data_IF_952990328601
#
_entry.id   IF_952990328601
#
_cell.length_a   1.000
_cell.length_b   1.000
_cell.length_c   1.000
_cell.angle_alpha   90.00
_cell.angle_beta   90.00
_cell.angle_gamma   90.00
#
_symmetry.space_group_name_H-M   'P 1'
#
loop_
_entity.id
_entity.type
_entity.pdbx_description
1 polymer ?
#
# COMPACT_ATOMS: atom_id res chain seq x y z
N UNK A 1 -3.81 -5.61 -11.24
CA UNK A 1 -3.77 -7.06 -11.69
C UNK A 1 -3.36 -8.32 -10.10
N UNK A 2 -2.09 -7.64 -10.18
CA UNK A 2 -1.73 -8.64 -8.62
C UNK A 2 -2.71 -8.48 -7.50
N UNK A 3 -3.27 -7.29 -7.42
CA UNK A 3 -4.19 -7.44 -6.03
C UNK A 3 -5.30 -8.23 -6.13
N UNK A 4 -6.21 -8.44 -8.05
CA UNK A 4 -6.86 -9.08 -8.13
C UNK A 4 -6.65 -10.70 -7.60
N UNK A 5 -5.57 -11.11 -7.87
CA UNK A 5 -5.24 -12.64 -7.36
C UNK A 5 -4.64 -12.52 -6.10
N UNK A 6 -4.86 -11.85 -5.25
CA UNK A 6 -4.79 -11.75 -3.58
C UNK A 6 -3.11 -12.15 -3.30
N UNK A 7 -2.31 -10.78 -3.89
CA UNK A 7 -1.50 -10.55 -3.57
C UNK A 7 -0.79 -9.21 -2.88
N UNK A 8 -0.08 -8.88 -2.16
CA UNK A 8 0.57 -8.04 -1.28
C UNK A 8 0.64 -6.73 -2.17
N UNK A 9 0.12 -5.11 -1.76
CA UNK A 9 0.31 -3.77 -2.53
C UNK A 9 1.91 -3.85 -1.81
N UNK A 10 2.81 -4.10 -3.12
CA UNK A 10 4.13 -3.65 -2.54
C UNK A 10 4.04 -1.95 -3.01
N UNK A 11 5.21 -1.44 -2.45
CA UNK A 11 5.20 0.50 -2.53
C UNK A 11 5.38 0.65 -4.24
N UNK A 12 6.63 0.01 -4.95
CA UNK A 12 6.62 0.08 -6.23
C UNK A 12 5.51 -0.08 -7.14
N UNK A 13 4.22 -0.38 -6.70
CA UNK A 13 2.89 -0.88 -7.51
C UNK A 13 2.15 0.56 -7.18
N UNK A 14 2.24 1.11 -5.76
CA UNK A 14 1.00 2.47 -5.97
C UNK A 14 1.31 3.59 -6.30
N UNK A 15 0.80 4.07 -7.05
CA UNK A 15 0.97 5.26 -8.29
C UNK A 15 0.40 6.86 -7.67
N UNK A 16 -0.35 6.44 -6.69
CA UNK A 16 -0.57 7.68 -6.07
C UNK A 16 -1.47 7.66 -4.32
N UNK A 17 -1.03 8.19 -3.77
CA UNK A 17 -2.13 8.25 -2.41
C UNK A 17 -2.82 9.48 -1.97
N UNK A 18 -4.32 8.68 -1.62
CA UNK A 18 -5.12 10.09 -1.98
C UNK A 18 -5.78 9.87 -0.44
N UNK A 19 -6.15 11.36 0.40
CA UNK A 19 -6.42 11.74 1.31
C UNK A 19 -5.64 11.10 2.53
N UNK A 20 -6.25 11.36 3.88
CA UNK A 20 -5.64 11.27 5.31
C UNK A 20 -5.51 9.66 6.04
N UNK A 21 -4.54 9.10 6.39
CA UNK A 21 -4.87 7.79 7.56
C UNK A 21 -3.58 7.20 7.77
N UNK A 22 -4.15 6.80 8.98
CA UNK A 22 -2.21 6.26 10.13
C UNK A 22 -2.64 4.26 9.25
N UNK A 23 -1.48 4.32 10.02
CA UNK A 23 -1.41 2.70 10.21
C UNK A 23 -2.03 1.79 11.17
N UNK A 24 -2.72 0.94 10.28
CA UNK A 24 -3.93 0.08 10.65
C UNK A 24 -5.29 0.58 10.04
N UNK A 25 -5.38 1.49 9.27
CA UNK A 25 -6.47 2.21 8.88
C UNK A 25 -7.11 1.22 7.71
N UNK A 26 -8.13 0.80 7.74
CA UNK A 26 -8.90 0.27 6.25
C UNK A 26 -8.96 1.00 5.41
N UNK A 27 -8.37 1.05 3.83
CA UNK A 27 -7.72 1.57 2.86
C UNK A 27 -8.30 0.68 1.36
N UNK A 28 -9.07 1.54 0.62
CA UNK A 28 -9.97 1.42 -0.82
C UNK A 28 -7.81 1.27 -2.01
N UNK A 29 -8.01 0.02 -2.52
CA UNK A 29 -7.07 0.16 -3.36
C UNK A 29 -8.01 0.04 -4.93
N UNK A 30 -7.44 1.43 -5.36
CA UNK A 30 -8.19 1.06 -6.48
C UNK A 30 -7.30 1.25 -7.96
N UNK A 31 -7.77 0.03 -8.82
CA UNK A 31 -6.94 0.55 -10.14
C UNK A 31 -6.57 1.57 -11.19
N UNK A 32 -5.80 2.27 -12.06
CA UNK A 32 -5.77 3.14 -12.96
C UNK A 32 -7.09 3.96 -13.42
N UNK A 33 -8.07 2.71 -13.63
CA UNK A 33 -9.37 3.45 -14.24
C UNK A 33 -10.36 4.01 -12.35
N UNK A 34 -9.63 3.70 -11.51
CA UNK A 34 -10.55 4.22 -10.40
C UNK A 34 -11.14 3.52 -9.88
N UNK A 35 -11.48 2.71 -10.41
CA UNK A 35 -12.38 1.41 -10.02
C UNK A 35 -11.69 0.57 -8.77
N UNK A 36 -12.45 -0.04 -7.34
CA UNK A 36 -11.94 -0.46 -6.54
C UNK A 36 -11.67 -1.88 -6.69
N UNK A 37 -10.60 -2.35 -6.19
CA UNK A 37 -9.85 -3.61 -6.87
C UNK A 37 -10.07 -4.47 -5.38
N UNK A 38 -9.88 -3.77 -4.44
CA UNK A 38 -9.30 -4.58 -2.75
C UNK A 38 -9.83 -3.54 -1.89
N UNK A 39 -9.65 -3.77 -0.82
CA UNK A 39 -9.55 -3.25 0.44
C UNK A 39 -8.87 -3.44 1.76
N UNK A 40 -8.00 -2.83 2.12
CA UNK A 40 -7.48 -3.81 3.39
C UNK A 40 -6.73 -2.89 4.39
N UNK A 41 -5.76 -3.16 5.58
CA UNK A 41 -5.05 -2.52 6.84
C UNK A 41 -3.37 -2.18 5.95
N UNK A 42 -3.24 -0.77 5.82
CA UNK A 42 -2.21 -0.02 5.87
C UNK A 42 -1.66 -0.36 6.98
N UNK A 43 -0.02 -0.99 6.25
CA UNK A 43 0.63 -1.00 7.10
C UNK A 43 1.98 0.50 7.54
N UNK A 44 1.60 1.53 7.10
CA UNK A 44 2.12 2.41 6.99
C UNK A 44 1.13 3.87 6.70
N UNK A 45 1.43 4.94 7.39
CA UNK A 45 0.47 6.03 7.32
C UNK A 45 0.43 7.08 5.79
N UNK A 46 -0.37 7.72 5.69
CA UNK A 46 -0.74 8.49 4.35
C UNK A 46 1.02 9.09 3.84
N UNK A 47 1.06 10.00 5.04
CA UNK A 47 2.42 10.89 4.86
C UNK A 47 3.68 9.53 4.37
N UNK A 48 4.02 8.54 4.66
CA UNK A 48 4.62 7.76 4.54
C UNK A 48 4.44 6.93 3.04
N UNK A 49 3.48 6.27 3.05
CA UNK A 49 2.75 5.52 1.69
C UNK A 49 3.42 6.91 0.76
N UNK A 50 3.16 8.30 0.74
CA UNK A 50 3.62 9.33 -0.35
C UNK A 50 5.08 8.89 -0.19
N UNK A 51 5.64 9.15 0.42
CA UNK A 51 7.42 8.77 0.67
C UNK A 51 7.88 7.56 -0.33
N UNK A 52 6.60 6.53 0.03
CA UNK A 52 7.77 5.22 -0.61
C UNK A 52 6.84 4.80 -1.63
N UNK A 53 6.31 5.49 -2.46
CA UNK A 53 5.38 5.09 -3.53
C UNK A 53 5.93 5.31 -4.41
N UNK A 54 6.07 4.41 -5.93
CA UNK A 54 7.22 3.94 -6.98
C UNK A 54 8.66 3.92 -6.37
N UNK A 55 8.88 3.03 -4.85
CA UNK A 55 9.98 2.83 -4.54
C UNK A 55 10.26 1.13 -4.69
N UNK A 56 11.03 0.86 -4.54
CA UNK A 56 11.50 -0.92 -4.12
C UNK A 56 11.12 -0.72 -2.72
N UNK A 57 11.04 -2.02 -2.33
CA UNK A 57 10.85 -2.52 -0.98
C UNK A 57 12.39 -2.44 0.20
N UNK A 58 13.30 -2.33 -0.91
CA UNK A 58 14.29 -2.16 0.01
C UNK A 58 15.01 -0.60 0.07
N UNK A 59 14.27 0.23 -0.13
CA UNK A 59 14.47 1.63 -0.21
C UNK A 59 13.13 2.30 1.19
N UNK A 60 12.77 1.21 1.81
CA UNK A 60 11.75 2.04 2.68
C UNK A 60 12.75 2.86 4.41
N UNK A 61 13.70 1.95 4.44
CA UNK A 61 14.33 1.98 5.81
C UNK A 61 15.04 3.11 5.58
N UNK A 62 15.55 3.50 4.04
CA UNK A 62 16.26 4.85 3.67
C UNK A 62 15.34 6.01 4.26
N UNK A 63 14.35 5.89 3.33
CA UNK A 63 13.27 6.82 3.12
C UNK A 63 12.40 6.97 4.28
N UNK A 64 12.32 6.29 5.34
CA UNK A 64 11.27 6.42 7.01
C UNK A 64 12.39 6.89 7.84
N UNK A 65 13.34 5.88 7.98
CA UNK A 65 14.33 5.69 9.15
C UNK A 65 13.82 4.03 9.87
N UNK A 66 13.26 3.53 9.31
CA UNK A 66 12.76 1.97 9.97
C UNK A 66 11.59 1.47 8.89
N UNK A 67 12.18 -0.03 8.94
CA UNK A 67 10.98 -0.91 8.21
C UNK A 67 10.29 -1.81 9.13
N UNK A 68 8.76 -1.80 8.84
CA UNK A 68 7.81 -2.72 9.99
C UNK A 68 7.44 -3.91 8.79
N UNK A 69 7.22 -3.02 7.43
CA UNK A 69 7.17 -4.29 6.61
C UNK A 69 7.32 -3.96 5.28
N UNK A 70 7.70 -5.39 4.29
CA UNK A 70 7.64 -4.93 3.42
C UNK A 70 7.05 -4.81 2.11
N UNK A 71 5.65 -4.47 1.96
CA UNK A 71 4.17 -4.01 2.02
C UNK A 71 3.27 -2.88 2.46
N UNK A 72 2.81 -2.75 1.55
CA UNK A 72 2.14 -1.32 2.13
C UNK A 72 0.80 -1.73 2.41
N UNK A 73 0.13 -3.01 1.99
CA UNK A 73 -1.02 -3.60 2.29
C UNK A 73 -0.53 -5.15 2.37
N UNK A 74 -0.30 -5.89 3.18
CA UNK A 74 -0.27 -7.39 3.07
C UNK A 74 -1.66 -8.30 2.48
N UNK A 75 -1.46 -9.31 1.85
CA UNK A 75 -2.59 -10.36 1.22
C UNK A 75 -3.22 -10.63 1.91
N UNK A 76 -2.63 -11.04 3.49
CA UNK A 76 -3.92 -11.81 4.18
C UNK A 76 -4.63 -10.30 5.18
N UNK A 77 -4.09 -9.41 5.46
CA UNK A 77 -4.98 -7.98 5.55
C UNK A 77 -5.82 -7.12 4.22
N UNK A 78 -6.16 -7.86 3.59
CA UNK A 78 -6.44 -7.47 2.23
C UNK A 78 -7.89 -8.47 1.84
N UNK A 79 -9.17 -7.50 1.57
CA UNK A 79 -10.44 -8.43 0.88
C UNK A 79 -10.10 -7.84 -0.85
N UNK A 80 -10.63 -9.04 -1.35
CA UNK A 80 -10.83 -8.83 -3.48
C UNK A 80 -11.84 -8.26 -2.92
N UNK A 81 -12.48 -7.81 -4.24
CA UNK A 81 -13.93 -7.11 -4.46
C UNK A 81 -14.66 -8.02 -5.45
#
# INVERSE_FOLDING_TARGET
EALRHGRSLLPVGVIEVRGDFKRGAAVACRSVSGEEVARGLVNYSAAECRRIARRPTGEIEKLLGYVDAPEVVHRDNMVGR
#
